data_IF_124116729189
#
_entry.id   IF_124116729189
#
_cell.length_a   1.000
_cell.length_b   1.000
_cell.length_c   1.000
_cell.angle_alpha   90.00
_cell.angle_beta   90.00
_cell.angle_gamma   90.00
#
_symmetry.space_group_name_H-M   'P 1'
#
loop_
_entity.id
_entity.type
_entity.pdbx_description
1 polymer ?
#
# COMPACT_ATOMS: atom_id res chain seq x y z
N UNK A 1 -41.12 -2.01 -2.70
CA UNK A 1 -39.49 -2.43 -1.86
C UNK A 1 -40.02 -3.72 -1.28
N UNK A 2 -39.13 -4.96 -1.77
CA UNK A 2 -39.44 -5.69 -1.61
C UNK A 2 -38.96 -6.55 -0.20
N UNK A 3 -38.58 -5.84 1.09
CA UNK A 3 -38.56 -6.20 2.12
C UNK A 3 -37.40 -7.09 2.91
N UNK A 4 -36.17 -7.31 1.51
CA UNK A 4 -35.33 -8.41 1.50
C UNK A 4 -34.08 -7.60 2.73
N UNK A 5 -33.73 -8.51 3.71
CA UNK A 5 -32.98 -8.21 4.58
C UNK A 5 -32.74 -7.42 6.06
N UNK A 6 -32.22 -6.75 6.67
CA UNK A 6 -32.01 -5.38 7.60
C UNK A 6 -30.91 -4.47 7.49
N UNK A 7 -30.78 -3.80 8.13
CA UNK A 7 -30.38 -2.42 8.40
C UNK A 7 -29.20 -3.39 9.38
N UNK A 8 -27.72 -3.17 8.83
CA UNK A 8 -26.47 -3.83 9.28
C UNK A 8 -26.53 -2.88 11.39
N UNK A 9 -25.77 -3.23 11.78
CA UNK A 9 -25.66 -2.54 13.09
C UNK A 9 -24.58 -1.98 12.81
N UNK A 10 -24.07 -0.78 13.80
CA UNK A 10 -22.76 -0.13 14.15
C UNK A 10 -21.80 -1.01 13.86
N UNK A 11 -21.82 -1.97 14.74
CA UNK A 11 -20.86 -3.05 15.27
C UNK A 11 -20.47 -3.85 13.53
N UNK A 12 -21.73 -4.74 13.52
CA UNK A 12 -21.03 -4.90 11.53
C UNK A 12 -20.63 -4.45 11.15
N UNK A 13 -21.03 -3.01 10.71
CA UNK A 13 -20.16 -1.87 9.97
C UNK A 13 -18.54 -1.41 10.39
N UNK A 14 -18.22 -1.62 11.69
CA UNK A 14 -17.46 -1.50 12.03
C UNK A 14 -16.64 -2.28 11.96
N UNK A 15 -16.67 -3.75 11.78
CA UNK A 15 -16.52 -5.08 12.06
C UNK A 15 -15.88 -4.96 10.19
N UNK A 16 -16.59 -4.56 9.16
CA UNK A 16 -15.98 -4.97 8.08
C UNK A 16 -15.57 -3.74 7.23
N UNK A 17 -16.23 -2.35 7.23
CA UNK A 17 -15.44 -0.92 6.94
C UNK A 17 -14.22 -0.74 7.45
N UNK A 18 -13.44 -1.28 6.71
CA UNK A 18 -11.60 -0.70 7.20
C UNK A 18 -10.85 -0.36 6.09
N UNK A 19 -11.69 0.01 5.18
CA UNK A 19 -11.06 0.62 4.31
C UNK A 19 -10.01 1.93 4.10
N UNK A 20 -8.90 2.07 3.76
CA UNK A 20 -8.40 3.59 3.69
C UNK A 20 -8.31 4.21 2.63
N UNK A 21 -9.07 5.45 2.51
CA UNK A 21 -9.12 5.75 0.91
C UNK A 21 -7.90 6.33 0.99
N UNK A 22 -7.52 6.92 -0.27
CA UNK A 22 -6.22 8.03 -0.57
C UNK A 22 -6.04 9.54 0.49
N UNK A 23 -7.40 10.25 0.63
CA UNK A 23 -7.46 11.57 1.43
C UNK A 23 -6.76 10.82 3.08
N UNK A 24 -7.26 9.19 3.52
CA UNK A 24 -6.74 9.04 4.46
C UNK A 24 -7.86 9.05 5.20
N UNK A 25 -8.89 9.15 4.93
CA UNK A 25 -10.59 8.59 5.36
C UNK A 25 -10.51 7.01 5.51
N UNK A 26 -10.73 6.64 6.91
CA UNK A 26 -10.45 5.51 7.63
C UNK A 26 -9.36 4.71 8.00
N UNK A 27 -8.47 5.81 8.32
CA UNK A 27 -6.68 5.50 9.05
C UNK A 27 -7.12 5.38 10.51
N UNK A 28 -7.09 4.15 10.89
CA UNK A 28 -6.87 3.97 12.21
C UNK A 28 -6.04 4.59 13.42
N UNK A 29 -6.26 5.08 14.39
CA UNK A 29 -5.09 5.49 15.48
C UNK A 29 -4.33 4.33 15.87
N UNK A 30 -2.80 5.19 15.61
CA UNK A 30 -1.60 3.98 15.86
C UNK A 30 -0.88 5.03 14.89
N UNK A 31 0.37 4.40 15.31
CA UNK A 31 1.80 4.86 15.16
C UNK A 31 3.01 3.66 14.64
N UNK A 32 3.60 4.10 14.00
CA UNK A 32 5.01 3.11 13.78
C UNK A 32 6.19 3.41 13.02
N UNK A 33 7.47 3.16 13.54
CA UNK A 33 8.76 3.31 13.31
C UNK A 33 9.29 2.55 12.17
N UNK A 34 10.31 2.95 11.38
CA UNK A 34 11.24 1.84 10.59
C UNK A 34 11.70 1.06 10.93
N UNK A 35 12.62 1.40 11.96
CA UNK A 35 13.12 0.03 12.91
C UNK A 35 12.29 -1.35 13.43
N UNK A 36 11.16 -0.37 14.24
CA UNK A 36 9.75 -1.56 14.43
C UNK A 36 9.51 -2.45 13.30
N UNK A 37 9.26 -1.28 12.23
CA UNK A 37 9.15 -1.99 10.96
C UNK A 37 9.90 -3.47 10.58
N UNK A 38 11.43 -3.19 10.10
CA UNK A 38 12.08 -4.27 9.48
C UNK A 38 11.68 -5.27 10.34
N UNK A 39 12.06 -5.23 11.85
CA UNK A 39 11.79 -6.49 12.60
C UNK A 39 10.48 -7.27 12.17
N UNK A 40 9.57 -6.64 12.22
CA UNK A 40 8.16 -7.32 11.92
C UNK A 40 8.49 -7.68 10.44
N UNK A 41 8.79 -6.76 9.50
CA UNK A 41 8.90 -7.20 8.08
C UNK A 41 10.05 -8.81 8.02
N UNK A 42 10.99 -8.85 8.31
CA UNK A 42 11.94 -9.63 8.49
C UNK A 42 11.58 -11.29 9.00
N UNK A 43 10.45 -11.36 10.38
CA UNK A 43 9.64 -12.28 10.63
C UNK A 43 8.46 -12.48 10.03
N UNK A 44 7.71 -11.55 9.61
CA UNK A 44 6.43 -11.92 8.85
C UNK A 44 6.22 -11.60 7.15
N UNK A 45 7.37 -10.96 6.57
CA UNK A 45 7.09 -10.77 4.86
C UNK A 45 8.09 -11.17 4.56
N UNK A 46 9.57 -11.12 4.89
CA UNK A 46 10.99 -11.48 4.33
C UNK A 46 10.78 -12.90 3.69
N UNK A 47 10.11 -14.13 3.96
CA UNK A 47 9.90 -15.51 3.66
C UNK A 47 9.98 -14.93 2.20
N UNK A 48 9.02 -14.24 1.74
CA UNK A 48 8.43 -14.43 0.46
C UNK A 48 8.66 -13.22 -0.31
N UNK A 49 9.33 -11.80 0.21
CA UNK A 49 9.54 -11.05 -0.36
C UNK A 49 10.93 -10.51 -0.20
N UNK A 50 11.71 -11.57 0.30
CA UNK A 50 13.11 -11.28 0.72
C UNK A 50 12.94 -10.52 1.23
N UNK A 51 14.88 -10.46 1.98
CA UNK A 51 14.59 -10.10 3.18
C UNK A 51 14.95 -8.09 2.88
N UNK A 52 14.76 -7.48 1.97
CA UNK A 52 15.35 -6.55 1.79
C UNK A 52 14.09 -5.87 0.26
N UNK A 53 12.89 -6.46 0.58
CA UNK A 53 12.12 -6.56 -0.56
C UNK A 53 12.22 -6.68 -1.89
N UNK A 54 13.40 -7.63 -2.39
CA UNK A 54 13.66 -7.81 -3.42
C UNK A 54 13.13 -8.87 -4.19
N UNK A 55 12.22 -9.06 -3.93
CA UNK A 55 11.41 -10.28 -4.37
C UNK A 55 11.55 -11.61 -3.64
N UNK A 56 10.83 -12.78 -4.52
CA UNK A 56 11.11 -14.36 -3.98
C UNK A 56 10.33 -15.04 -4.59
N UNK A 57 10.02 -15.67 -3.61
CA UNK A 57 8.86 -16.68 -3.82
C UNK A 57 7.65 -16.13 -4.22
N UNK A 58 7.30 -14.68 -3.85
CA UNK A 58 6.17 -13.67 -4.49
C UNK A 58 6.77 -12.60 -4.96
N UNK A 59 6.32 -11.70 -5.24
CA UNK A 59 6.50 -10.23 -5.82
C UNK A 59 7.48 -9.53 -5.21
N UNK A 60 8.17 -8.88 -5.86
CA UNK A 60 9.15 -7.86 -5.37
C UNK A 60 8.50 -6.70 -4.67
N UNK A 61 8.58 -5.77 -3.95
CA UNK A 61 8.21 -4.92 -3.34
C UNK A 61 8.54 -3.32 -3.46
N UNK A 62 10.47 -3.24 -3.34
CA UNK A 62 11.04 -2.58 -3.79
C UNK A 62 11.47 -2.04 -4.96
N UNK A 63 11.29 -0.94 -5.36
CA UNK A 63 11.93 -0.31 -6.94
C UNK A 63 13.27 -0.98 -7.07
N UNK A 64 14.13 -1.19 -8.01
CA UNK A 64 15.41 -0.75 -8.58
C UNK A 64 15.83 0.19 -7.99
N UNK A 65 17.24 0.99 -7.73
CA UNK A 65 17.89 2.19 -8.50
C UNK A 65 17.91 2.33 -9.82
N UNK A 66 17.21 3.71 -9.83
CA UNK A 66 17.03 4.25 -11.45
C UNK A 66 16.30 3.74 -12.02
N UNK A 67 15.12 2.79 -11.68
CA UNK A 67 14.13 2.20 -11.98
C UNK A 67 12.77 3.46 -11.73
N UNK A 68 12.30 3.77 -12.89
CA UNK A 68 11.14 4.80 -13.01
C UNK A 68 9.71 3.70 -13.44
N UNK A 69 8.83 5.07 -13.68
CA UNK A 69 7.20 4.56 -13.81
C UNK A 69 7.65 3.18 -15.14
N UNK A 70 6.73 2.34 -15.14
CA UNK A 70 7.09 1.35 -16.36
C UNK A 70 6.38 1.40 -17.37
N UNK A 71 6.98 2.38 -18.00
CA UNK A 71 6.58 2.25 -19.87
C UNK A 71 5.61 1.35 -20.25
N UNK A 72 4.86 1.49 -21.11
CA UNK A 72 3.69 0.40 -22.06
C UNK A 72 4.71 -0.75 -22.44
N UNK A 73 5.78 -0.34 -22.92
CA UNK A 73 7.01 -1.37 -23.83
C UNK A 73 7.50 -2.69 -22.75
N UNK A 74 7.40 -2.07 -21.58
CA UNK A 74 8.44 -2.82 -20.57
C UNK A 74 7.87 -4.70 -20.67
N UNK A 75 8.48 -5.27 -20.96
CA UNK A 75 8.79 -6.67 -21.34
C UNK A 75 8.24 -6.91 -20.00
N UNK A 76 8.76 -6.68 -19.01
CA UNK A 76 8.53 -7.46 -17.23
C UNK A 76 7.11 -7.44 -16.76
N UNK A 77 6.09 -6.42 -17.39
CA UNK A 77 4.73 -6.40 -16.92
C UNK A 77 4.33 -6.48 -15.40
N UNK A 78 3.51 -6.95 -14.60
CA UNK A 78 3.39 -6.64 -12.99
C UNK A 78 4.87 -6.67 -12.38
N UNK A 79 5.73 -7.84 -13.11
CA UNK A 79 6.98 -7.61 -11.99
C UNK A 79 7.85 -6.39 -11.55
N UNK A 80 7.95 -5.40 -12.87
CA UNK A 80 8.68 -3.92 -12.31
C UNK A 80 7.56 -2.89 -12.11
N UNK A 81 6.19 -3.47 -11.54
CA UNK A 81 5.25 -2.60 -10.78
C UNK A 81 5.88 -2.77 -9.19
N UNK A 82 6.27 -2.06 -8.57
CA UNK A 82 6.79 -2.32 -7.06
C UNK A 82 5.87 -0.66 -6.24
N UNK A 83 6.01 -1.02 -5.28
CA UNK A 83 5.52 0.42 -4.12
C UNK A 83 6.05 1.52 -4.24
N UNK A 84 7.68 1.23 -5.27
CA UNK A 84 8.06 2.70 -4.99
C UNK A 84 8.31 3.67 -6.56
N UNK A 85 7.68 2.79 -7.62
CA UNK A 85 7.71 3.10 -9.29
C UNK A 85 6.00 3.37 -9.45
N UNK A 86 5.19 2.68 -8.87
CA UNK A 86 4.07 2.37 -9.39
C UNK A 86 2.77 2.51 -8.65
N UNK A 87 3.03 2.76 -7.23
CA UNK A 87 1.83 2.99 -6.46
C UNK A 87 1.31 4.32 -6.29
N UNK A 88 0.20 5.07 -6.20
CA UNK A 88 0.39 6.35 -6.47
C UNK A 88 -0.37 7.18 -5.20
N UNK A 89 -0.07 5.93 -3.69
CA UNK A 89 -0.61 6.50 -2.31
C UNK A 89 -0.24 5.35 -1.91
N UNK A 90 0.46 6.28 -0.60
CA UNK A 90 0.98 5.49 0.81
C UNK A 90 0.07 5.26 1.44
N UNK A 91 -1.49 5.58 1.24
CA UNK A 91 -2.49 5.28 2.18
C UNK A 91 -2.93 3.84 1.32
N UNK A 92 -2.94 3.92 0.53
CA UNK A 92 -3.06 2.08 -0.60
C UNK A 92 -2.03 0.92 0.23
N UNK A 93 -1.15 1.38 0.17
CA UNK A 93 0.37 0.60 0.72
C UNK A 93 -0.67 -0.16 2.64
N UNK A 94 -0.95 0.78 2.94
CA UNK A 94 -1.68 0.70 4.51
C UNK A 94 -2.58 -0.38 4.53
N UNK A 95 -3.75 0.06 3.87
CA UNK A 95 -5.12 -0.30 3.57
C UNK A 95 -4.78 -2.28 3.00
N UNK A 96 -3.84 -2.40 1.98
CA UNK A 96 -3.46 -3.26 1.82
C UNK A 96 -2.60 -4.08 2.76
N UNK A 97 -1.71 -3.80 3.38
CA UNK A 97 -1.12 -4.35 4.68
C UNK A 97 -2.51 -4.67 5.79
N UNK A 98 -2.68 -4.01 6.07
CA UNK A 98 -4.17 -4.28 7.15
C UNK A 98 -4.80 -5.13 6.73
N UNK A 99 -5.44 -5.40 5.21
CA UNK A 99 -7.04 -6.25 5.08
C UNK A 99 -6.18 -7.33 4.80
N UNK A 100 -4.81 -7.54 3.89
CA UNK A 100 -4.89 -8.78 2.89
C UNK A 100 -3.73 -9.30 3.75
N UNK A 101 -2.61 -8.60 4.47
CA UNK A 101 -1.48 -9.23 4.79
C UNK A 101 -1.10 -9.57 5.99
N UNK A 102 -0.05 -10.51 6.98
CA UNK A 102 0.41 -11.53 5.87
C UNK A 102 -1.02 -12.34 4.75
N UNK A 103 -0.35 -12.96 3.89
CA UNK A 103 -1.23 -13.66 3.09
C UNK A 103 -2.00 -15.05 3.89
N UNK A 104 -0.82 -15.44 5.20
CA UNK A 104 -1.23 -16.50 5.26
C UNK A 104 -2.28 -16.41 7.24
N UNK A 105 -2.39 -14.97 7.45
CA UNK A 105 -3.25 -14.42 8.01
C UNK A 105 -3.65 -13.19 8.04
N UNK A 106 -4.72 -12.86 6.57
CA UNK A 106 -4.58 -11.32 6.98
C UNK A 106 -5.76 -10.70 7.72
N UNK A 107 -5.59 -9.64 7.83
CA UNK A 107 -6.21 -9.14 9.74
C UNK A 107 -5.83 -8.90 10.51
N UNK A 108 -4.39 -9.81 10.39
CA UNK A 108 -3.73 -10.31 12.02
C UNK A 108 -3.08 -9.48 12.71
N UNK A 109 -2.61 -8.06 11.57
CA UNK A 109 -1.54 -7.36 12.41
C UNK A 109 -2.35 -6.24 12.76
N UNK A 110 -1.56 -5.53 13.87
CA UNK A 110 -2.63 -4.10 14.79
C UNK A 110 -2.03 -3.01 14.21
N UNK A 111 -2.53 -1.77 14.05
CA UNK A 111 -2.19 -0.78 13.48
C UNK A 111 -1.09 -0.28 13.43
N UNK A 112 -0.37 -0.20 14.61
CA UNK A 112 0.99 0.23 15.11
C UNK A 112 1.87 -0.70 14.08
N UNK A 113 1.54 -2.13 13.88
CA UNK A 113 2.17 -2.83 12.99
C UNK A 113 2.23 -2.25 11.75
N UNK A 114 1.11 -2.31 11.61
CA UNK A 114 0.58 -1.82 9.87
C UNK A 114 1.50 -0.60 9.29
N UNK A 115 1.38 0.28 10.32
CA UNK A 115 1.96 1.75 10.63
C UNK A 115 4.00 1.36 10.40
N UNK A 116 4.29 0.47 11.71
CA UNK A 116 5.39 0.15 10.93
C UNK A 116 5.66 -0.17 10.08
N UNK A 117 5.41 -1.45 9.25
CA UNK A 117 5.77 -1.97 7.96
C UNK A 117 5.59 -1.21 6.93
N UNK A 118 4.21 -0.18 6.92
CA UNK A 118 4.34 0.75 5.79
C UNK A 118 5.62 1.90 6.00
N UNK A 119 6.24 2.23 7.23
CA UNK A 119 7.09 3.10 7.50
C UNK A 119 8.35 2.90 6.72
N UNK A 120 8.94 1.38 7.39
CA UNK A 120 10.08 0.11 6.30
C UNK A 120 9.79 0.03 5.04
N UNK A 121 8.54 -0.15 4.08
CA UNK A 121 8.82 -0.35 2.70
C UNK A 121 8.64 0.85 2.32
N UNK A 122 8.16 1.97 2.66
CA UNK A 122 8.43 3.45 2.35
C UNK A 122 9.62 4.03 2.20
N UNK A 123 10.57 3.55 3.44
CA UNK A 123 12.35 4.22 3.82
C UNK A 123 13.04 3.05 2.61
N UNK A 124 12.68 1.67 2.88
CA UNK A 124 13.24 0.84 1.47
C UNK A 124 13.10 1.58 0.02
N UNK A 125 11.70 2.21 -0.09
CA UNK A 125 11.87 2.58 -1.49
C UNK A 125 12.25 3.76 -1.29
N UNK A 126 13.36 4.42 -0.29
CA UNK A 126 13.95 5.77 -0.25
C UNK A 126 12.56 7.36 -0.03
N UNK A 127 11.58 7.17 -0.25
CA UNK A 127 10.75 7.84 0.42
C UNK A 127 10.38 8.60 1.71
N UNK A 128 10.61 7.97 2.23
CA UNK A 128 10.64 8.81 3.72
C UNK A 128 11.93 8.20 4.33
N UNK A 129 12.32 9.39 5.49
CA UNK A 129 13.38 9.31 5.89
C UNK A 129 13.36 8.03 6.95
N UNK A 130 14.68 7.12 7.87
CA UNK A 130 14.43 6.13 8.93
C UNK A 130 13.97 6.65 10.28
N UNK A 131 14.38 7.84 10.60
CA UNK A 131 13.69 8.51 11.77
C UNK A 131 12.61 8.60 11.56
N UNK A 132 11.80 8.29 10.81
CA UNK A 132 9.76 8.74 10.91
C UNK A 132 9.18 8.13 11.81
N UNK A 133 8.14 8.58 12.34
CA UNK A 133 7.31 7.89 13.38
C UNK A 133 5.91 8.28 12.40
N UNK A 134 5.91 7.46 11.75
CA UNK A 134 4.09 6.95 10.70
C UNK A 134 3.40 7.25 11.86
N UNK A 135 1.96 7.96 11.17
CA UNK A 135 0.39 7.80 11.79
C UNK A 135 -0.34 8.16 10.55
N UNK A 136 -1.47 8.35 11.66
CA UNK A 136 -2.60 9.06 10.56
C UNK A 136 -2.49 10.26 9.89
N UNK A 137 -1.87 11.30 10.66
CA UNK A 137 -1.55 12.75 10.31
C UNK A 137 -0.67 12.66 9.47
N UNK A 138 0.17 12.20 8.99
CA UNK A 138 1.46 12.20 8.19
C UNK A 138 1.41 11.52 6.82
N UNK A 139 0.53 9.95 6.95
CA UNK A 139 0.80 8.97 5.83
C UNK A 139 0.65 9.51 4.78
N UNK A 140 -0.74 10.35 5.16
CA UNK A 140 -1.96 10.87 4.07
C UNK A 140 -0.79 11.97 2.74
N UNK A 141 -0.33 12.53 3.80
CA UNK A 141 0.48 13.66 3.08
C UNK A 141 1.82 13.17 2.41
N UNK A 142 2.16 12.05 2.43
CA UNK A 142 3.17 11.38 1.59
C UNK A 142 2.58 11.34 -0.10
N UNK A 143 4.19 12.27 -0.88
CA UNK A 143 3.65 12.16 -2.63
C UNK A 143 4.53 10.96 -2.72
N UNK A 144 3.68 10.03 -3.45
CA UNK A 144 4.03 8.58 -3.53
C UNK A 144 4.65 9.41 -5.45
N UNK A 145 6.07 8.83 -5.87
CA UNK A 145 6.73 9.15 -7.50
C UNK A 145 5.54 8.53 -8.16
N UNK A 146 4.76 7.81 -8.42
CA UNK A 146 3.57 7.76 -9.36
C UNK A 146 2.35 8.70 -9.09
N UNK A 147 2.70 9.62 -8.04
CA UNK A 147 1.39 10.05 -8.10
C UNK A 147 0.70 10.69 -9.13
N UNK A 148 0.79 11.44 -9.93
CA UNK A 148 0.67 11.72 -11.32
C UNK A 148 0.89 10.82 -13.03
N UNK A 149 1.39 9.92 -12.46
CA UNK A 149 1.27 8.81 -13.99
C UNK A 149 -0.25 8.12 -14.08
N UNK A 150 -1.44 8.19 -13.68
CA UNK A 150 -2.49 7.64 -13.70
C UNK A 150 -3.49 8.90 -14.30
N UNK A 151 -4.12 8.52 -14.99
CA UNK A 151 -5.37 9.35 -16.07
C UNK A 151 -6.52 8.15 -15.76
N UNK A 152 -7.76 8.80 -15.78
CA UNK A 152 -8.86 8.54 -16.12
C UNK A 152 -9.07 8.10 -17.55
N UNK A 153 -9.12 6.83 -17.44
CA UNK A 153 -9.98 6.31 -19.10
C UNK A 153 -10.48 7.37 -19.95
N UNK A 154 -9.73 7.82 -21.08
CA UNK A 154 -9.96 8.86 -21.86
C UNK A 154 -9.67 8.04 -23.43
N UNK A 155 -9.88 6.87 -23.34
CA UNK A 155 -10.21 6.06 -25.04
C UNK A 155 -11.43 6.95 -26.27
N UNK A 156 -12.02 7.41 -25.23
CA UNK A 156 -13.58 7.94 -25.35
C UNK A 156 -12.88 9.15 -26.06
N UNK A 157 -12.10 9.84 -25.56
CA UNK A 157 -11.53 11.14 -25.81
C UNK A 157 -10.74 11.36 -27.35
N UNK A 158 -10.23 9.83 -27.76
CA UNK A 158 -8.71 9.53 -28.38
C UNK A 158 -9.98 9.32 -29.84
N UNK A 159 -10.57 8.43 -29.60
CA UNK A 159 -11.37 8.52 -30.67
C UNK A 159 -12.17 9.48 -31.76
N UNK A 160 -12.35 10.88 -30.89
CA UNK A 160 -13.26 11.32 -31.50
C UNK A 160 -12.35 12.59 -32.14
N UNK A 161 -11.08 12.37 -31.74
CA UNK A 161 -9.84 13.35 -32.49
C UNK A 161 -9.18 12.14 -33.53
N UNK A 162 -9.35 11.31 -34.08
CA UNK A 162 -8.80 10.20 -35.20
C UNK A 162 -9.61 9.76 -35.84
#
# INVERSE_FOLDING_TARGET
MFNFGRPATEKEIAEWDLDVRPDGTGLPKGKGTVKRGEIIYATKCGFCHGQNGEGGVNQRLVARIGEEFPDEDQACGFQCRTIGNYWPYATTLFDYILRSMPMNAPGSLTNDEVYSLSAYLLYLNKIVSEEIELNSENLKNIVMPARDKFVVDDRLDYIVAH
#
